data_IF_844239630571
#
_entry.id   IF_844239630571
#
_cell.length_a   1.000
_cell.length_b   1.000
_cell.length_c   1.000
_cell.angle_alpha   90.00
_cell.angle_beta   90.00
_cell.angle_gamma   90.00
#
_symmetry.space_group_name_H-M   'P 1'
#
loop_
_entity.id
_entity.type
_entity.pdbx_description
1 polymer ?
#
# COMPACT_ATOMS: atom_id res chain seq x y z
N UNK A 1 -11.90 13.60 5.73
CA UNK A 1 -11.21 12.51 5.48
C UNK A 1 -9.68 12.54 6.06
N UNK A 2 -8.57 13.00 5.49
CA UNK A 2 -7.16 12.81 5.61
C UNK A 2 -7.05 13.47 6.54
N UNK A 3 -7.59 14.49 7.73
CA UNK A 3 -7.52 14.65 8.78
C UNK A 3 -8.01 13.75 9.88
N UNK A 4 -8.89 12.67 9.35
CA UNK A 4 -9.42 11.76 10.11
C UNK A 4 -8.13 10.69 10.58
N UNK A 5 -7.48 10.54 9.46
CA UNK A 5 -6.64 9.37 8.94
C UNK A 5 -5.45 9.78 9.58
N UNK A 6 -5.42 11.45 9.46
CA UNK A 6 -3.72 12.09 10.06
C UNK A 6 -4.05 11.70 11.65
N UNK A 7 -5.02 12.38 12.07
CA UNK A 7 -5.12 13.14 13.45
C UNK A 7 -5.06 11.67 15.01
N UNK A 8 -6.20 10.78 14.57
CA UNK A 8 -6.33 8.91 15.03
C UNK A 8 -5.81 8.22 15.16
N UNK A 9 -5.59 7.84 13.46
CA UNK A 9 -4.83 6.42 13.17
C UNK A 9 -3.89 6.61 13.03
N UNK A 10 -2.75 7.94 12.22
CA UNK A 10 -1.80 7.71 12.12
C UNK A 10 -0.34 7.52 13.36
N UNK A 11 -1.27 7.89 14.79
CA UNK A 11 -0.36 7.87 16.17
C UNK A 11 -0.82 6.69 17.02
N UNK A 12 -1.92 6.13 16.50
CA UNK A 12 -2.12 4.21 17.19
C UNK A 12 -1.15 3.39 15.92
N UNK A 13 -0.98 3.55 14.99
CA UNK A 13 0.17 2.83 13.97
C UNK A 13 1.71 2.95 14.35
N UNK A 14 1.84 4.29 14.01
CA UNK A 14 3.34 5.03 14.76
C UNK A 14 3.57 3.48 15.86
N UNK A 15 2.78 3.64 17.39
CA UNK A 15 2.56 3.17 18.33
C UNK A 15 3.03 1.55 18.21
N UNK A 16 2.18 1.30 17.30
CA UNK A 16 2.30 0.23 17.39
C UNK A 16 3.76 -0.38 16.33
N UNK A 17 4.03 0.38 15.24
CA UNK A 17 5.37 0.10 15.04
C UNK A 17 6.11 0.16 15.98
N UNK A 18 6.43 1.03 16.81
CA UNK A 18 7.64 1.37 17.67
C UNK A 18 7.36 0.24 18.65
N UNK A 19 6.12 -0.44 19.19
CA UNK A 19 6.20 -1.37 20.12
C UNK A 19 6.13 -2.62 19.90
N UNK A 20 5.64 -2.74 18.82
CA UNK A 20 4.79 -4.13 18.55
C UNK A 20 5.41 -4.83 17.35
N UNK A 21 6.20 -4.11 16.70
CA UNK A 21 6.87 -4.44 15.08
C UNK A 21 8.32 -4.48 15.13
N UNK A 22 9.26 -5.53 14.56
CA UNK A 22 10.58 -5.03 14.95
C UNK A 22 11.03 -4.33 13.43
N UNK A 23 11.74 -3.19 13.61
CA UNK A 23 12.04 -2.39 12.13
C UNK A 23 13.60 -2.81 12.08
N UNK A 24 13.54 -2.47 10.57
CA UNK A 24 14.57 -2.91 9.79
C UNK A 24 16.16 -1.84 10.02
N UNK A 25 15.61 -0.64 10.32
CA UNK A 25 16.70 0.87 11.45
C UNK A 25 15.34 1.51 11.94
N UNK A 26 16.65 2.02 12.89
CA UNK A 26 15.95 3.24 13.86
C UNK A 26 14.99 3.71 12.88
N UNK A 27 13.78 4.52 13.11
CA UNK A 27 13.13 5.43 12.98
C UNK A 27 12.39 6.46 13.01
N UNK A 28 12.27 7.87 12.58
CA UNK A 28 11.65 8.73 13.64
C UNK A 28 10.38 8.93 12.97
N UNK A 29 9.46 9.40 13.60
CA UNK A 29 8.07 9.41 13.66
C UNK A 29 7.70 10.56 12.35
N UNK A 30 8.24 11.64 12.47
CA UNK A 30 8.67 12.29 11.34
C UNK A 30 8.62 11.99 10.09
N UNK A 31 9.73 11.14 9.59
CA UNK A 31 9.86 10.58 8.37
C UNK A 31 9.03 9.68 8.36
N UNK A 32 8.28 8.88 8.66
CA UNK A 32 7.43 8.01 8.20
C UNK A 32 5.79 8.68 7.98
N UNK A 33 5.48 9.68 8.65
CA UNK A 33 4.50 10.83 8.32
C UNK A 33 4.83 11.64 6.95
N UNK A 34 5.97 11.78 7.04
CA UNK A 34 6.10 12.40 5.63
C UNK A 34 6.43 11.71 4.71
N UNK A 35 6.92 10.02 4.86
CA UNK A 35 6.83 9.38 3.22
C UNK A 35 5.04 8.98 3.38
N UNK A 36 4.67 8.76 4.02
CA UNK A 36 2.91 9.11 4.21
C UNK A 36 2.18 9.84 2.79
N UNK A 37 2.36 11.23 3.75
CA UNK A 37 2.11 12.52 2.81
C UNK A 37 2.87 12.57 1.41
N UNK A 38 4.05 12.21 1.12
CA UNK A 38 4.20 12.68 -0.46
C UNK A 38 3.96 11.23 -0.88
N UNK A 39 3.93 10.08 -0.22
CA UNK A 39 2.87 9.00 -1.35
C UNK A 39 1.53 9.37 -1.65
N UNK A 40 0.81 9.53 -0.67
CA UNK A 40 -0.63 9.66 -0.84
C UNK A 40 -0.86 11.71 -2.16
N UNK A 41 -0.10 12.58 -1.78
CA UNK A 41 -0.12 13.08 -2.82
C UNK A 41 0.38 12.92 -4.02
N UNK A 42 1.22 12.39 -4.55
CA UNK A 42 2.10 11.74 -5.87
C UNK A 42 0.67 10.47 -6.19
N UNK A 43 0.13 9.76 -5.46
CA UNK A 43 -1.13 9.07 -6.02
C UNK A 43 -2.57 10.09 -6.28
N UNK A 44 -2.37 11.19 -5.27
CA UNK A 44 -3.78 12.19 -5.65
C UNK A 44 -3.36 12.61 -6.95
N UNK A 45 -2.23 13.02 -7.08
CA UNK A 45 -1.80 14.08 -8.04
C UNK A 45 -1.84 12.66 -9.68
N UNK A 46 -1.40 11.76 -9.77
CA UNK A 46 -1.55 10.56 -10.66
C UNK A 46 -2.75 10.21 -10.92
N UNK A 47 -3.90 10.01 -10.27
CA UNK A 47 -5.29 9.69 -10.07
C UNK A 47 -6.09 10.96 -10.71
N UNK A 48 -5.65 11.99 -10.71
CA UNK A 48 -6.46 13.34 -10.94
C UNK A 48 -6.08 13.43 -12.66
N UNK A 49 -4.63 13.16 -12.93
CA UNK A 49 -3.95 13.36 -14.05
C UNK A 49 -4.93 11.88 -15.46
N UNK A 50 -5.15 10.85 -14.72
CA UNK A 50 -5.51 9.59 -15.36
C UNK A 50 -6.39 9.66 -16.68
N UNK A 51 -6.35 9.74 -17.67
CA UNK A 51 -7.20 9.88 -18.85
C UNK A 51 -8.53 9.21 -18.39
N UNK A 52 -8.23 7.62 -18.08
CA UNK A 52 -9.01 6.71 -18.24
C UNK A 52 -10.07 6.91 -16.71
N UNK A 53 -9.53 8.10 -15.71
CA UNK A 53 -10.58 8.40 -14.94
C UNK A 53 -11.27 9.90 -15.60
N UNK A 54 -12.50 9.38 -16.05
CA UNK A 54 -13.46 10.03 -16.75
C UNK A 54 -13.86 11.41 -15.67
N UNK A 55 -13.58 12.32 -15.63
CA UNK A 55 -13.85 13.45 -15.09
C UNK A 55 -15.35 13.84 -15.09
N UNK A 56 -16.57 13.37 -16.19
CA UNK A 56 -17.46 14.18 -16.36
C UNK A 56 -18.48 12.70 -15.76
N UNK A 57 -17.75 11.85 -15.29
CA UNK A 57 -19.21 10.56 -15.07
C UNK A 57 -18.80 10.01 -13.60
N UNK A 58 -17.47 10.54 -12.98
CA UNK A 58 -17.53 9.45 -11.89
C UNK A 58 -17.95 10.39 -10.54
N UNK A 59 -19.05 9.45 -10.19
CA UNK A 59 -20.03 9.88 -8.86
C UNK A 59 -18.60 9.72 -7.77
N UNK A 60 -19.29 11.21 -7.05
CA UNK A 60 -18.73 11.64 -5.77
C UNK A 60 -18.34 10.61 -4.79
N UNK A 61 -19.48 9.58 -4.94
CA UNK A 61 -19.02 8.31 -4.06
C UNK A 61 -17.62 7.70 -4.60
N UNK A 62 -17.69 7.29 -5.75
CA UNK A 62 -15.98 6.69 -6.23
C UNK A 62 -15.20 7.51 -6.08
N UNK A 63 -15.38 8.87 -6.14
CA UNK A 63 -13.97 9.27 -5.57
C UNK A 63 -13.60 9.58 -4.01
N UNK A 64 -14.49 9.13 -3.62
CA UNK A 64 -14.41 9.38 -1.73
C UNK A 64 -13.38 7.61 -1.60
N UNK A 65 -14.03 6.62 -2.48
CA UNK A 65 -13.66 5.33 -1.93
C UNK A 65 -12.10 5.32 -2.71
N UNK A 66 -11.92 5.67 -3.53
CA UNK A 66 -10.54 5.55 -4.26
C UNK A 66 -9.47 6.90 -3.17
N UNK A 67 -9.94 7.82 -2.58
CA UNK A 67 -9.41 8.25 -1.80
C UNK A 67 -8.89 7.43 -0.36
N UNK A 68 -10.03 7.02 -0.15
CA UNK A 68 -10.25 6.06 0.72
C UNK A 68 -8.94 4.91 0.88
N UNK A 69 -9.07 4.10 -0.23
CA UNK A 69 -7.96 2.77 -1.24
C UNK A 69 -6.89 3.70 -1.15
N UNK A 70 -6.57 4.67 -1.91
CA UNK A 70 -5.00 5.20 -1.67
C UNK A 70 -4.64 5.30 0.13
N UNK A 71 -5.34 5.90 0.46
CA UNK A 71 -4.72 6.73 2.27
C UNK A 71 -4.33 5.60 3.04
N UNK A 72 -5.30 4.39 2.81
CA UNK A 72 -4.89 2.80 3.44
C UNK A 72 -3.54 2.56 2.58
N UNK A 73 -3.54 2.72 1.08
CA UNK A 73 -2.15 1.88 0.59
C UNK A 73 -1.36 2.40 1.15
N UNK A 74 -0.95 3.85 1.36
CA UNK A 74 -0.01 4.71 1.56
C UNK A 74 0.62 4.64 3.07
N UNK A 75 -0.70 4.48 3.90
CA UNK A 75 -0.01 3.71 5.25
C UNK A 75 0.36 2.64 5.16
N UNK A 76 0.19 1.37 4.23
CA UNK A 76 0.72 0.30 4.09
C UNK A 76 2.40 0.67 3.55
N UNK A 77 2.64 1.10 3.16
CA UNK A 77 4.04 1.67 2.10
C UNK A 77 4.80 2.60 3.15
N UNK A 78 3.72 3.14 3.87
CA UNK A 78 4.66 4.05 4.54
C UNK A 78 5.50 3.44 6.22
N UNK A 79 4.29 3.07 6.97
CA UNK A 79 4.73 2.60 8.26
C UNK A 79 4.85 1.52 8.26
N UNK A 80 4.02 0.30 7.40
CA UNK A 80 4.35 -1.02 7.63
C UNK A 80 5.99 -1.60 6.47
N UNK A 81 6.24 -0.72 6.20
CA UNK A 81 7.27 -0.64 4.79
C UNK A 81 8.69 -1.03 5.77
N UNK A 82 8.85 -0.01 7.09
CA UNK A 82 10.15 -0.42 8.07
C UNK A 82 9.94 -1.74 8.60
N UNK A 83 8.63 -2.15 8.71
CA UNK A 83 8.84 -3.67 9.31
C UNK A 83 9.77 -4.63 8.78
N UNK A 84 10.12 -5.35 9.64
CA UNK A 84 10.69 -6.83 9.46
C UNK A 84 9.73 -8.24 8.95
N UNK A 85 9.84 -8.94 8.10
CA UNK A 85 8.94 -9.89 7.53
C UNK A 85 8.19 -10.40 8.73
N UNK A 86 9.01 -10.83 9.90
CA UNK A 86 8.08 -11.55 10.97
C UNK A 86 7.28 -10.48 11.39
N UNK A 87 7.25 -9.34 11.22
CA UNK A 87 6.45 -8.56 11.95
C UNK A 87 5.02 -8.11 11.23
N UNK A 88 5.34 -8.27 9.70
CA UNK A 88 4.07 -7.62 8.53
C UNK A 88 2.61 -8.36 8.82
N UNK A 89 2.87 -9.66 9.58
CA UNK A 89 1.79 -10.37 9.79
C UNK A 89 1.14 -9.46 10.96
N UNK A 90 1.67 -9.52 12.32
CA UNK A 90 1.35 -8.37 13.10
C UNK A 90 0.97 -7.09 12.84
N UNK A 91 2.01 -6.33 12.21
CA UNK A 91 1.14 -5.07 11.30
C UNK A 91 -0.25 -5.25 10.66
N UNK A 92 -0.25 -6.28 9.49
CA UNK A 92 -1.63 -6.34 9.50
C UNK A 92 -3.31 -6.82 9.56
N UNK A 93 -2.76 -7.33 10.76
CA UNK A 93 -3.71 -7.91 11.86
C UNK A 93 -4.48 -6.41 11.92
N UNK A 94 -3.59 -5.51 12.93
CA UNK A 94 -3.45 -4.38 13.78
C UNK A 94 -4.04 -3.35 12.54
N UNK A 95 -3.62 -3.29 11.68
CA UNK A 95 -4.16 -1.91 10.46
C UNK A 95 -5.51 -2.49 9.94
N UNK A 96 -6.31 -3.75 10.23
CA UNK A 96 -7.48 -4.12 9.96
C UNK A 96 -7.95 -3.58 11.02
N UNK A 97 -7.79 -3.81 12.41
CA UNK A 97 -8.34 -3.38 13.65
C UNK A 97 -8.50 -1.76 13.67
N UNK A 98 -7.67 -1.88 13.35
CA UNK A 98 -7.20 -0.27 13.54
C UNK A 98 -8.36 0.72 12.34
N UNK A 99 -8.96 0.25 11.16
CA UNK A 99 -9.90 0.45 9.96
C UNK A 99 -11.23 0.11 10.43
N UNK A 100 -11.39 -0.78 10.99
CA UNK A 100 -12.90 -1.29 11.37
C UNK A 100 -13.30 -1.00 12.41
N UNK A 101 -12.08 -0.35 13.71
CA UNK A 101 -12.43 0.73 14.64
C UNK A 101 -12.76 -0.87 15.79
N UNK A 102 -12.12 -1.38 15.79
CA UNK A 102 -12.24 -2.62 16.60
C UNK A 102 -10.66 -2.42 17.55
N UNK A 103 -10.01 -0.84 17.96
CA UNK A 103 -8.66 -0.76 18.79
C UNK A 103 -9.77 0.69 19.48
N UNK A 104 -9.28 0.03 20.75
CA UNK A 104 -10.06 1.08 22.00
C UNK A 104 -9.16 1.96 21.41
N UNK A 105 -10.14 3.41 21.71
CA UNK A 105 -9.95 5.12 22.19
C UNK A 105 -9.66 5.47 20.37
N UNK A 106 -9.50 4.59 19.38
CA UNK A 106 -9.72 4.83 17.93
C UNK A 106 -10.47 4.70 17.50
N UNK A 107 -11.96 5.11 17.80
CA UNK A 107 -12.79 4.85 17.33
C UNK A 107 -13.11 5.65 16.04
N UNK A 108 -12.87 5.62 14.40
CA UNK A 108 -13.54 6.63 13.75
C UNK A 108 -14.31 7.19 13.42
N UNK A 109 -14.06 9.09 13.05
CA UNK A 109 -15.09 9.60 12.80
C UNK A 109 -15.68 9.38 11.43
N UNK A 110 -15.04 8.87 10.63
CA UNK A 110 -15.45 7.93 9.32
C UNK A 110 -14.55 6.69 9.07
N UNK A 111 -15.33 5.77 8.86
CA UNK A 111 -15.61 4.11 8.25
C UNK A 111 -14.54 4.85 6.59
N UNK A 112 -13.08 3.97 6.54
CA UNK A 112 -13.15 3.85 5.48
C UNK A 112 -13.52 3.19 4.45
N UNK A 113 -13.66 3.12 3.20
CA UNK A 113 -13.92 2.13 2.63
C UNK A 113 -13.51 1.89 1.13
N UNK A 114 -13.65 0.69 0.33
CA UNK A 114 -13.85 -0.06 0.88
C UNK A 114 -12.78 -0.63 2.23
N UNK A 115 -13.26 -1.60 2.71
CA UNK A 115 -12.42 -2.56 3.70
C UNK A 115 -11.32 -3.36 2.72
N UNK A 116 -10.07 -3.65 3.35
CA UNK A 116 -8.94 -4.21 3.29
C UNK A 116 -9.98 -6.06 3.54
N UNK A 117 -9.19 -6.60 2.11
CA UNK A 117 -9.87 -8.07 2.29
C UNK A 117 -8.81 -8.91 3.34
N UNK A 118 -10.03 -10.16 4.25
CA UNK A 118 -9.57 -10.66 5.34
C UNK A 118 -8.02 -11.37 5.17
N UNK A 119 -7.83 -12.03 4.21
CA UNK A 119 -7.19 -13.04 3.25
C UNK A 119 -5.79 -12.66 3.39
N UNK A 120 -5.22 -12.89 3.55
CA UNK A 120 -3.36 -12.54 3.01
C UNK A 120 -2.83 -11.74 3.63
N UNK A 121 -1.78 -10.87 3.38
CA UNK A 121 -1.04 -9.74 3.99
C UNK A 121 -1.64 -8.72 3.31
N UNK A 122 -1.55 -7.55 4.27
CA UNK A 122 -2.04 -6.53 3.28
C UNK A 122 -1.49 -5.72 2.36
N UNK A 123 0.06 -6.38 2.35
CA UNK A 123 0.72 -5.98 1.55
C UNK A 123 1.13 -6.86 -0.06
N UNK A 124 -0.03 -7.34 -0.47
CA UNK A 124 0.07 -8.20 -1.79
C UNK A 124 -1.73 -7.03 -2.26
N UNK A 125 -1.89 -6.71 -1.79
CA UNK A 125 -3.19 -5.70 -2.14
C UNK A 125 -2.89 -4.20 -2.49
N UNK A 126 -3.66 -3.97 -4.05
CA UNK A 126 -2.97 -2.72 -4.46
C UNK A 126 -4.85 -1.94 -4.77
N UNK A 127 -4.12 -0.81 -5.14
CA UNK A 127 -5.95 -0.01 -5.42
C UNK A 127 -5.82 -0.46 -7.03
N UNK A 128 -7.43 -0.68 -7.24
CA UNK A 128 -8.08 -1.18 -8.83
C UNK A 128 -7.95 0.65 -9.23
N UNK A 129 -7.71 1.07 -10.08
CA UNK A 129 -7.60 2.24 -10.63
C UNK A 129 -9.20 2.38 -12.11
N UNK A 130 -9.99 1.37 -11.90
CA UNK A 130 -10.81 1.44 -12.66
C UNK A 130 -12.06 0.69 -12.11
N UNK A 131 -12.10 -0.05 -11.12
CA UNK A 131 -13.17 0.36 -9.92
C UNK A 131 -12.20 0.50 -8.73
N UNK A 132 -13.06 1.28 -8.05
CA UNK A 132 -12.45 1.75 -6.74
C UNK A 132 -12.41 0.74 -5.76
N UNK A 133 -11.27 -0.42 -5.02
CA UNK A 133 -11.19 -1.70 -4.77
C UNK A 133 -9.93 -1.74 -4.44
N UNK A 134 -9.58 -2.96 -4.22
CA UNK A 134 -8.59 -3.56 -3.92
C UNK A 134 -8.22 -5.07 -4.86
N UNK A 135 -7.57 -5.23 -5.28
CA UNK A 135 -7.05 -6.19 -6.36
C UNK A 135 -5.34 -6.79 -5.50
N UNK A 136 -4.93 -8.02 -6.28
CA UNK A 136 -4.04 -8.73 -5.68
C UNK A 136 -2.80 -8.48 -6.94
N UNK A 137 -1.69 -7.84 -6.66
CA UNK A 137 -0.45 -7.72 -7.62
C UNK A 137 -0.60 -8.53 -8.60
N UNK A 138 -0.38 -9.93 -8.55
CA UNK A 138 -0.19 -10.85 -9.25
C UNK A 138 -1.37 -11.06 -10.21
N UNK A 139 -2.60 -10.38 -9.72
CA UNK A 139 -3.81 -10.14 -10.53
C UNK A 139 -3.21 -9.18 -11.84
N UNK A 140 -2.35 -8.03 -11.64
CA UNK A 140 -1.88 -7.07 -11.85
C UNK A 140 -0.93 -7.02 -13.34
N UNK A 141 0.28 -8.79 -12.71
CA UNK A 141 0.89 -9.14 -13.68
C UNK A 141 0.77 -9.82 -14.90
N UNK A 142 1.03 -9.13 -16.06
CA UNK A 142 0.83 -9.69 -17.68
C UNK A 142 1.29 -11.40 -17.24
N UNK A 143 1.04 -12.48 -17.02
CA UNK A 143 1.52 -13.96 -17.30
C UNK A 143 3.09 -13.83 -18.08
N UNK A 144 4.01 -13.63 -17.51
CA UNK A 144 5.12 -14.03 -18.61
C UNK A 144 4.99 -15.22 -19.32
N UNK A 145 4.27 -15.56 -20.56
CA UNK A 145 4.62 -17.16 -21.21
C UNK A 145 6.04 -17.56 -21.77
N UNK A 146 6.83 -18.21 -20.67
CA UNK A 146 8.12 -18.14 -20.43
C UNK A 146 8.15 -19.79 -21.88
N UNK A 147 8.67 -19.23 -23.04
CA UNK A 147 8.75 -20.02 -24.30
C UNK A 147 9.57 -21.17 -23.68
N UNK A 148 8.52 -22.67 -24.20
CA UNK A 148 9.03 -24.04 -23.69
C UNK A 148 10.30 -24.85 -24.26
N UNK A 149 10.94 -23.62 -25.35
CA UNK A 149 12.31 -23.67 -25.55
C UNK A 149 13.58 -23.13 -24.81
N UNK A 150 13.51 -22.36 -24.11
CA UNK A 150 14.20 -21.49 -22.79
C UNK A 150 14.93 -22.73 -22.68
N UNK A 151 16.18 -22.64 -22.53
CA UNK A 151 16.82 -23.64 -21.73
C UNK A 151 16.98 -22.80 -20.32
N UNK A 152 17.02 -23.91 -19.58
CA UNK A 152 16.60 -23.75 -18.15
C UNK A 152 17.33 -22.21 -17.36
N UNK A 153 19.50 -22.67 -18.26
CA UNK A 153 20.35 -21.57 -17.62
C UNK A 153 20.02 -19.72 -18.14
N UNK A 154 18.79 -19.35 -19.27
CA UNK A 154 18.54 -18.10 -19.23
C UNK A 154 17.42 -17.83 -18.74
N UNK A 155 16.61 -18.89 -17.87
CA UNK A 155 15.46 -18.41 -17.26
C UNK A 155 16.03 -17.20 -16.14
N UNK A 156 16.06 -16.25 -16.62
CA UNK A 156 16.62 -15.07 -15.36
C UNK A 156 15.31 -15.40 -14.29
N UNK A 157 15.30 -16.13 -12.90
CA UNK A 157 14.45 -15.12 -12.29
C UNK A 157 14.81 -13.84 -12.03
N UNK A 158 13.42 -13.22 -12.38
CA UNK A 158 13.96 -11.62 -11.42
C UNK A 158 13.38 -11.39 -10.57
N UNK A 159 14.43 -11.82 -9.79
CA UNK A 159 14.28 -11.35 -7.99
C UNK A 159 15.32 -9.65 -8.19
N UNK A 160 14.68 -9.29 -7.29
CA UNK A 160 14.94 -7.70 -7.12
C UNK A 160 15.94 -6.77 -7.66
N UNK A 161 17.12 -7.93 -7.00
CA UNK A 161 18.45 -7.71 -6.95
C UNK A 161 18.75 -7.25 -8.68
N UNK A 162 18.63 -8.26 -9.61
CA UNK A 162 18.75 -8.12 -10.95
C UNK A 162 19.22 -6.92 -11.74
N UNK A 163 17.82 -6.53 -11.51
CA UNK A 163 17.90 -5.35 -12.81
C UNK A 163 18.79 -4.00 -12.67
N UNK A 164 19.39 -3.89 -11.36
CA UNK A 164 20.27 -2.79 -10.81
C UNK A 164 22.02 -2.51 -11.91
N UNK A 165 22.24 -4.17 -11.47
CA UNK A 165 23.01 -4.39 -12.36
C UNK A 165 23.74 -4.28 -13.79
N UNK A 166 22.50 -4.50 -14.57
CA UNK A 166 22.03 -5.13 -16.26
C UNK A 166 22.15 -3.25 -16.64
N UNK A 167 21.60 -2.60 -15.49
CA UNK A 167 21.98 -1.19 -16.53
C UNK A 167 23.07 -0.68 -16.36
N UNK A 168 24.09 -0.94 -15.54
CA UNK A 168 25.46 -0.55 -15.61
C UNK A 168 26.29 -1.22 -16.57
N UNK A 169 26.29 -1.87 -16.81
CA UNK A 169 27.51 -3.10 -17.77
C UNK A 169 27.32 -3.21 -19.35
N UNK A 170 26.15 -2.48 -19.52
CA UNK A 170 26.31 -2.40 -21.09
C UNK A 170 27.72 -0.99 -21.35
N UNK A 171 29.05 -1.56 -21.79
CA UNK A 171 30.04 -0.44 -22.62
C UNK A 171 29.50 0.67 -23.53
#
# INVERSE_FOLDING_TARGET
MIRSLLGIKVPALVSHVQKQCRTVSPVQEQNLVQSFLVLLTTHLESGYKDPSMSRDAVDGKAIVAMVDCYAIWCAIWSFGAVCETTSRSSFSQFLRKLLTGQVENNKPHKKLQPNLPDRGSVFDYIVDLKQPGWTTWMDTVEAQTIPNSAQVQNIIVQTVDNVWHLSHSSP
#
